data_IF_680142181326
#
_entry.id   IF_680142181326
#
_cell.length_a   1.000
_cell.length_b   1.000
_cell.length_c   1.000
_cell.angle_alpha   90.00
_cell.angle_beta   90.00
_cell.angle_gamma   90.00
#
_symmetry.space_group_name_H-M   'P 1'
#
loop_
_entity.id
_entity.type
_entity.pdbx_description
1 polymer ?
#
# COMPACT_ATOMS: atom_id res chain seq x y z
N UNK A 1 11.53 -27.40 12.39
CA UNK A 1 10.58 -27.85 13.12
C UNK A 1 9.33 -28.08 12.78
N UNK A 2 8.71 -27.10 11.53
CA UNK A 2 7.74 -27.83 10.94
C UNK A 2 6.97 -28.88 10.12
N UNK A 3 8.19 -29.52 9.85
CA UNK A 3 8.30 -30.88 9.40
C UNK A 3 7.64 -32.15 9.61
N UNK A 4 8.18 -31.74 11.66
CA UNK A 4 8.15 -32.89 12.55
C UNK A 4 6.64 -33.01 13.20
N UNK A 5 5.75 -32.31 13.12
CA UNK A 5 4.95 -31.76 13.67
C UNK A 5 3.97 -32.54 12.54
N UNK A 6 4.00 -32.30 11.23
CA UNK A 6 3.32 -32.52 10.33
C UNK A 6 3.64 -34.38 10.04
N UNK A 7 4.42 -34.74 10.32
CA UNK A 7 4.84 -36.35 10.30
C UNK A 7 4.59 -37.13 11.74
N UNK A 8 4.20 -36.17 12.39
CA UNK A 8 3.49 -36.85 13.91
C UNK A 8 2.09 -36.64 13.76
N UNK A 9 1.44 -35.48 13.42
CA UNK A 9 0.19 -35.60 13.15
C UNK A 9 -0.28 -37.02 11.68
N UNK A 10 0.46 -37.27 10.77
CA UNK A 10 0.28 -37.93 9.71
C UNK A 10 0.29 -39.62 10.72
N UNK A 11 1.16 -39.78 11.61
CA UNK A 11 1.68 -41.51 11.72
C UNK A 11 -0.13 -41.78 13.11
N UNK A 12 -0.19 -40.20 13.69
CA UNK A 12 -1.60 -40.62 14.57
C UNK A 12 -2.50 -40.70 13.89
N UNK A 13 -2.71 -40.43 12.72
CA UNK A 13 -4.12 -40.26 11.25
C UNK A 13 -3.99 -42.01 11.32
N UNK A 14 -2.88 -42.81 11.01
CA UNK A 14 -2.64 -44.32 10.14
C UNK A 14 -3.26 -45.22 11.56
N UNK A 15 -2.78 -44.35 12.57
CA UNK A 15 -3.17 -45.64 13.55
C UNK A 15 -4.72 -45.28 14.14
N UNK A 16 -5.40 -44.48 13.73
CA UNK A 16 -7.01 -43.93 14.26
C UNK A 16 -8.33 -44.66 13.27
N UNK A 17 -7.34 -44.87 12.16
CA UNK A 17 -8.50 -45.23 11.11
C UNK A 17 -8.48 -46.57 11.06
N UNK A 18 -8.31 -47.72 11.58
CA UNK A 18 -8.74 -49.15 12.43
C UNK A 18 -9.62 -49.95 13.33
N UNK A 19 -10.27 -48.20 14.11
CA UNK A 19 -11.36 -49.39 14.41
C UNK A 19 -12.61 -48.48 14.25
N UNK A 20 -13.40 -49.27 14.27
CA UNK A 20 -14.78 -48.65 14.03
C UNK A 20 -15.99 -47.82 14.64
N UNK A 21 -16.96 -47.52 13.79
CA UNK A 21 -18.01 -46.63 14.28
C UNK A 21 -18.19 -45.00 14.76
N UNK A 22 -17.58 -44.61 16.02
CA UNK A 22 -17.32 -43.95 16.88
C UNK A 22 -16.11 -43.03 16.76
N UNK A 23 -15.49 -43.67 15.97
CA UNK A 23 -14.01 -43.36 15.33
C UNK A 23 -14.26 -42.32 13.89
N UNK A 24 -15.00 -42.52 13.12
CA UNK A 24 -15.75 -41.94 12.08
C UNK A 24 -16.16 -40.86 11.96
N UNK A 25 -16.79 -39.99 13.49
CA UNK A 25 -17.41 -38.85 13.66
C UNK A 25 -15.70 -38.04 14.25
N UNK A 26 -15.24 -38.81 14.56
CA UNK A 26 -14.01 -38.03 15.59
C UNK A 26 -12.84 -37.86 14.26
N UNK A 27 -12.75 -38.81 12.78
CA UNK A 27 -11.57 -39.04 11.55
C UNK A 27 -12.66 -37.88 11.15
N UNK A 28 -13.56 -37.44 10.85
CA UNK A 28 -14.00 -36.51 10.48
C UNK A 28 -13.07 -34.86 10.85
N UNK A 29 -13.63 -35.40 11.98
CA UNK A 29 -13.48 -33.70 12.99
C UNK A 29 -11.41 -33.34 12.80
N UNK A 30 -10.82 -34.66 12.58
CA UNK A 30 -9.50 -34.52 12.68
C UNK A 30 -9.06 -34.36 11.13
N UNK A 31 -9.76 -34.92 9.82
CA UNK A 31 -9.60 -34.84 8.81
C UNK A 31 -9.85 -33.17 8.85
N UNK A 32 -10.70 -32.66 9.11
CA UNK A 32 -10.87 -30.96 8.79
C UNK A 32 -10.28 -30.31 9.57
N UNK A 33 -9.68 -30.20 11.18
CA UNK A 33 -8.50 -29.82 11.75
C UNK A 33 -7.14 -29.80 10.52
N UNK A 34 -7.24 -31.16 9.84
CA UNK A 34 -5.32 -31.03 9.41
C UNK A 34 -5.85 -30.25 8.27
N UNK A 35 -6.97 -29.91 7.12
CA UNK A 35 -6.85 -29.16 6.39
C UNK A 35 -7.00 -27.93 6.05
N UNK A 36 -7.90 -27.68 7.55
CA UNK A 36 -7.73 -26.10 8.43
C UNK A 36 -6.00 -25.80 8.49
N UNK A 37 -5.49 -27.02 9.03
CA UNK A 37 -3.87 -26.72 9.78
C UNK A 37 -3.05 -26.53 8.31
N UNK A 38 -3.11 -27.54 7.09
CA UNK A 38 -2.74 -27.62 5.78
C UNK A 38 -2.92 -25.88 5.35
N UNK A 39 -3.87 -25.17 5.29
CA UNK A 39 -3.98 -24.04 4.94
C UNK A 39 -3.33 -23.06 5.43
N UNK A 40 -3.44 -23.37 6.63
CA UNK A 40 -2.74 -22.40 7.79
C UNK A 40 -1.53 -21.95 7.76
N UNK A 41 -0.44 -23.60 7.42
CA UNK A 41 1.07 -23.76 7.14
C UNK A 41 1.03 -22.97 5.50
N UNK A 42 0.29 -23.88 4.54
CA UNK A 42 0.03 -22.75 3.12
C UNK A 42 0.36 -21.30 3.50
N UNK A 43 -0.30 -21.03 4.29
CA UNK A 43 -0.80 -19.31 3.97
C UNK A 43 0.60 -18.53 4.62
N UNK A 44 0.87 -19.38 5.55
CA UNK A 44 2.29 -19.17 6.03
C UNK A 44 3.55 -18.91 5.45
N UNK A 45 3.83 -20.27 4.61
CA UNK A 45 4.49 -20.37 3.67
C UNK A 45 4.50 -18.97 2.56
N UNK A 46 3.66 -18.72 2.12
CA UNK A 46 3.19 -17.41 1.47
C UNK A 46 3.23 -16.52 1.74
N UNK A 47 3.31 -15.82 3.38
CA UNK A 47 3.81 -15.03 3.70
C UNK A 47 5.31 -14.74 4.16
N UNK A 48 5.96 -16.19 4.39
CA UNK A 48 7.23 -15.85 4.18
C UNK A 48 8.12 -15.59 2.82
N UNK A 49 7.62 -16.10 1.82
CA UNK A 49 7.94 -15.90 0.67
C UNK A 49 7.88 -14.05 0.24
N UNK A 50 6.97 -13.00 0.62
CA UNK A 50 6.28 -11.75 0.30
C UNK A 50 7.96 -11.07 1.28
N UNK A 51 8.39 -10.61 0.09
CA UNK A 51 9.64 -10.00 0.12
C UNK A 51 9.17 -8.65 1.14
N UNK A 52 10.62 -8.29 1.77
CA UNK A 52 9.87 -7.29 3.02
C UNK A 52 9.65 -5.62 2.18
N UNK A 53 8.38 -4.98 2.86
CA UNK A 53 7.97 -3.99 1.39
C UNK A 53 8.72 -2.75 2.18
N UNK A 54 9.97 -2.21 1.66
CA UNK A 54 10.67 -1.13 2.28
C UNK A 54 9.78 -0.10 1.29
N UNK A 55 9.28 0.92 2.27
CA UNK A 55 8.68 2.30 1.42
C UNK A 55 9.66 2.83 0.33
N UNK A 56 9.47 2.59 -0.79
CA UNK A 56 9.81 3.14 -2.08
C UNK A 56 10.83 4.68 -2.25
N UNK A 57 10.53 5.44 -0.65
CA UNK A 57 10.97 6.11 -0.59
C UNK A 57 11.07 6.72 1.00
N UNK A 58 12.81 6.95 1.32
CA UNK A 58 13.32 7.37 2.26
C UNK A 58 12.29 8.43 3.38
N UNK A 59 12.07 8.50 4.43
CA UNK A 59 11.25 9.97 5.13
C UNK A 59 12.09 11.25 5.41
N UNK A 60 13.14 11.34 5.33
CA UNK A 60 14.28 12.04 5.18
C UNK A 60 14.09 12.93 3.85
N UNK A 61 13.72 12.23 2.86
CA UNK A 61 14.04 13.06 2.04
C UNK A 61 11.89 14.07 1.79
N UNK A 62 11.62 13.48 2.92
CA UNK A 62 9.85 13.98 2.17
C UNK A 62 9.53 15.14 1.98
N UNK A 63 10.64 16.12 3.68
CA UNK A 63 10.34 17.67 4.10
C UNK A 63 11.22 17.85 2.91
N UNK A 64 12.23 18.02 2.57
CA UNK A 64 12.92 18.69 1.21
C UNK A 64 12.40 18.43 0.00
N UNK A 65 11.28 17.30 -0.43
CA UNK A 65 10.93 17.43 -1.66
C UNK A 65 9.56 18.22 -1.54
N UNK A 66 8.61 18.10 -0.36
CA UNK A 66 7.43 18.97 0.10
C UNK A 66 7.65 20.59 0.02
N UNK A 67 8.98 21.38 0.01
CA UNK A 67 9.36 22.19 -0.03
C UNK A 67 9.73 23.07 -1.13
N UNK A 68 10.48 22.05 -1.63
CA UNK A 68 11.02 22.69 -3.32
C UNK A 68 9.58 22.58 -3.79
N UNK A 69 8.82 21.26 -3.67
CA UNK A 69 7.11 21.55 -4.96
C UNK A 69 6.43 22.56 -4.15
N UNK A 70 6.33 22.69 -3.34
CA UNK A 70 5.41 24.09 -2.46
C UNK A 70 6.05 25.29 -2.98
N UNK A 71 7.14 25.74 -2.92
CA UNK A 71 7.79 26.56 -3.03
C UNK A 71 8.08 27.20 -4.74
N UNK A 72 7.95 26.64 -5.40
CA UNK A 72 7.66 26.41 -7.04
C UNK A 72 6.38 26.74 -7.44
N UNK A 73 5.54 25.54 -6.83
CA UNK A 73 3.83 25.32 -7.18
C UNK A 73 3.62 27.23 -6.56
N UNK A 74 3.60 27.37 -5.34
CA UNK A 74 3.30 28.97 -4.62
C UNK A 74 3.67 29.91 -5.81
N UNK A 75 4.60 29.90 -6.53
CA UNK A 75 5.41 30.75 -7.48
C UNK A 75 4.57 30.89 -8.46
N UNK A 76 4.06 29.58 -8.93
CA UNK A 76 3.42 29.53 -9.87
C UNK A 76 2.03 30.11 -10.20
N UNK A 77 1.35 29.81 -9.26
CA UNK A 77 -0.21 30.88 -8.67
C UNK A 77 -0.12 32.20 -8.57
N UNK A 78 1.02 32.48 -7.86
CA UNK A 78 1.36 34.07 -7.33
C UNK A 78 1.58 34.70 -8.89
N UNK A 79 2.26 34.27 -9.59
CA UNK A 79 2.10 34.28 -11.27
C UNK A 79 1.17 34.38 -11.53
N UNK A 80 0.22 33.00 -12.18
CA UNK A 80 -1.14 33.07 -12.61
C UNK A 80 -2.05 34.58 -11.77
N UNK A 81 -1.46 34.77 -10.55
CA UNK A 81 -3.09 35.47 -10.18
C UNK A 81 -2.02 37.30 -10.85
N UNK A 82 -1.01 37.28 -11.21
CA UNK A 82 -0.70 38.56 -11.28
C UNK A 82 -0.83 38.91 -13.08
N UNK A 83 -0.67 37.96 -13.81
CA UNK A 83 -1.09 37.81 -15.10
C UNK A 83 -2.88 37.85 -15.31
N UNK A 84 -3.74 37.27 -14.32
CA UNK A 84 -5.09 37.51 -13.96
C UNK A 84 -5.02 38.94 -14.03
N UNK A 85 -4.96 39.66 -13.39
CA UNK A 85 -4.76 40.99 -12.48
C UNK A 85 -4.69 42.35 -13.23
N UNK A 86 -3.23 41.75 -14.24
CA UNK A 86 -2.59 42.37 -14.77
C UNK A 86 -2.97 42.53 -16.62
N UNK A 87 -3.62 41.55 -16.89
CA UNK A 87 -4.16 41.25 -18.15
C UNK A 87 -5.57 42.67 -18.67
N UNK A 88 -5.24 43.14 -19.67
CA UNK A 88 -6.29 44.31 -20.43
C UNK A 88 -6.98 43.40 -21.18
N UNK A 89 -8.27 43.25 -21.85
CA UNK A 89 -9.31 43.11 -22.42
C UNK A 89 -9.35 42.37 -23.79
N UNK A 90 -7.78 42.70 -24.37
CA UNK A 90 -7.55 43.04 -26.02
C UNK A 90 -6.50 42.11 -26.30
N UNK A 91 -5.45 41.59 -25.03
CA UNK A 91 -4.62 40.30 -25.69
C UNK A 91 -4.40 39.29 -24.75
N UNK A 92 -5.43 38.74 -23.87
CA UNK A 92 -5.89 37.95 -23.25
C UNK A 92 -5.74 36.30 -23.99
N UNK A 93 -4.42 35.56 -23.96
CA UNK A 93 -4.39 34.26 -24.37
C UNK A 93 -4.78 33.34 -23.55
N UNK A 94 -6.25 32.73 -24.12
CA UNK A 94 -6.35 31.71 -22.32
C UNK A 94 -5.52 30.67 -22.54
N UNK A 95 -5.26 30.22 -23.82
CA UNK A 95 -4.19 28.97 -23.73
C UNK A 95 -3.30 29.54 -23.04
N UNK A 96 -2.49 29.99 -22.44
CA UNK A 96 -1.33 30.73 -21.90
C UNK A 96 -1.95 30.53 -20.50
N UNK A 97 -2.89 31.16 -20.21
CA UNK A 97 -3.72 31.04 -18.39
C UNK A 97 -3.42 29.61 -18.23
N UNK A 98 -4.29 28.74 -18.93
CA UNK A 98 -4.52 27.50 -19.39
C UNK A 98 -3.42 26.79 -18.81
N UNK A 99 -2.23 27.12 -19.70
CA UNK A 99 -0.78 25.95 -19.29
C UNK A 99 -0.68 26.52 -17.94
N UNK A 100 -0.38 27.61 -17.48
CA UNK A 100 0.46 28.02 -16.33
C UNK A 100 -0.26 27.33 -14.84
N UNK A 101 -1.69 28.05 -15.45
CA UNK A 101 -3.04 26.92 -14.29
C UNK A 101 -2.68 25.69 -14.28
N UNK A 102 -2.50 25.13 -15.16
CA UNK A 102 -2.59 23.47 -15.11
C UNK A 102 -0.82 23.02 -14.68
N UNK A 103 0.27 23.67 -14.99
CA UNK A 103 1.38 23.56 -14.22
C UNK A 103 1.16 23.99 -12.66
N UNK A 104 0.87 24.57 -12.05
CA UNK A 104 0.67 25.46 -11.30
C UNK A 104 -0.02 24.02 -10.10
N UNK A 105 -1.47 24.01 -10.92
CA UNK A 105 -2.44 23.04 -10.28
C UNK A 105 -1.49 21.57 -10.03
N UNK A 106 -0.72 21.20 -10.92
CA UNK A 106 0.08 20.01 -10.53
C UNK A 106 1.19 20.24 -9.51
N UNK A 107 1.70 21.22 -9.56
CA UNK A 107 3.16 21.20 -8.63
C UNK A 107 2.40 21.56 -7.60
N UNK A 108 1.41 22.18 -6.96
CA UNK A 108 0.68 22.22 -5.39
C UNK A 108 0.28 20.64 -5.13
N UNK A 109 -0.51 20.18 -6.15
CA UNK A 109 -1.08 18.96 -5.76
C UNK A 109 -0.30 18.29 -5.36
N UNK A 110 0.99 17.76 -5.91
CA UNK A 110 2.03 17.18 -5.01
C UNK A 110 2.26 17.72 -4.19
N UNK A 111 2.86 18.66 -4.21
CA UNK A 111 3.34 19.70 -3.23
C UNK A 111 2.58 19.62 -1.54
N UNK A 112 1.47 19.02 -2.02
CA UNK A 112 0.01 19.08 -0.78
C UNK A 112 0.02 17.37 -0.11
N UNK A 113 0.10 16.69 -1.05
CA UNK A 113 0.30 14.83 -1.07
C UNK A 113 1.73 14.88 0.44
N UNK A 114 2.79 15.58 -0.50
CA UNK A 114 4.17 15.51 0.47
C UNK A 114 3.90 15.83 1.64
N UNK A 115 3.77 17.50 1.70
CA UNK A 115 2.88 17.65 3.18
C UNK A 115 2.70 16.76 4.12
N UNK A 116 1.06 16.32 3.56
CA UNK A 116 0.03 15.60 4.25
C UNK A 116 1.18 14.20 4.58
N UNK A 117 2.16 13.58 3.85
CA UNK A 117 2.50 12.52 4.34
C UNK A 117 4.10 12.92 5.40
N UNK A 118 4.43 14.35 5.24
CA UNK A 118 5.22 14.85 6.80
C UNK A 118 4.47 15.05 7.84
N UNK A 119 3.48 15.46 7.65
CA UNK A 119 2.67 15.53 9.19
C UNK A 119 2.57 14.03 9.49
N UNK A 120 2.47 13.18 8.74
CA UNK A 120 2.14 11.66 9.20
C UNK A 120 1.05 11.52 9.10
N UNK A 121 0.42 11.81 8.07
CA UNK A 121 -1.08 11.42 7.25
C UNK A 121 -1.04 10.92 6.00
N UNK A 122 -0.86 8.92 6.32
CA UNK A 122 -0.84 8.55 5.05
C UNK A 122 -1.86 8.57 4.50
N UNK A 123 -2.39 8.64 3.15
CA UNK A 123 -3.48 8.72 2.23
C UNK A 123 -3.31 7.31 1.55
#
# INVERSE_FOLDING_TARGET
MCNYLVHYIYVASRHFKHRGGVYLQMWNIVLNQKHTLSLLLFLSQELEAMTRYTSPVNPAVFPHLTVVLLAIGMFFTAWFFVYEVTSTKYTRDVYKELLISLVASLFMGFGVLFLLLWVGIYV
#
